data_IF_732009038901
#
_entry.id   IF_732009038901
#
_cell.length_a   1.000
_cell.length_b   1.000
_cell.length_c   1.000
_cell.angle_alpha   90.00
_cell.angle_beta   90.00
_cell.angle_gamma   90.00
#
_symmetry.space_group_name_H-M   'P 1'
#
loop_
_entity.id
_entity.type
_entity.pdbx_description
1 polymer ?
#
# COMPACT_ATOMS: atom_id res chain seq x y z
N UNK A 1 -3.12 -8.78 -9.31
CA UNK A 1 -1.59 -8.60 -9.47
C UNK A 1 -1.25 -9.60 -8.17
N UNK A 2 -0.01 -10.17 -7.83
CA UNK A 2 0.46 -10.45 -6.05
C UNK A 2 0.38 -9.39 -5.62
N UNK A 3 1.03 -7.96 -6.00
CA UNK A 3 1.68 -7.06 -5.12
C UNK A 3 0.02 -5.85 -5.53
N UNK A 4 -0.99 -6.20 -5.49
CA UNK A 4 -2.21 -5.65 -5.17
C UNK A 4 -2.97 -6.08 -3.94
N UNK A 5 -3.73 -5.04 -3.00
CA UNK A 5 -3.98 -5.76 -1.75
C UNK A 5 -4.59 -4.42 -0.76
N UNK A 6 -5.18 -4.53 0.18
CA UNK A 6 -5.95 -3.64 0.73
C UNK A 6 -4.35 -2.99 1.62
N UNK A 7 -3.72 -3.71 2.30
CA UNK A 7 -2.27 -3.36 3.02
C UNK A 7 -1.14 -4.17 2.48
N UNK A 8 -0.27 -3.34 1.65
CA UNK A 8 0.99 -3.71 1.62
C UNK A 8 1.54 -2.80 2.95
N UNK A 9 2.39 -3.36 3.66
CA UNK A 9 3.34 -2.95 4.95
C UNK A 9 4.97 -2.78 4.35
N UNK A 10 5.37 -1.47 4.49
CA UNK A 10 6.73 -1.86 4.67
C UNK A 10 7.47 -1.76 6.40
N UNK A 11 8.13 -2.92 6.75
CA UNK A 11 8.83 -3.42 7.85
C UNK A 11 9.71 -2.08 8.09
N UNK A 12 10.26 -2.15 6.85
CA UNK A 12 11.84 -0.83 7.22
C UNK A 12 11.40 0.19 6.03
N UNK A 13 10.69 1.12 5.78
CA UNK A 13 10.42 1.88 4.87
C UNK A 13 11.66 2.46 4.01
N UNK A 14 11.47 2.71 3.08
CA UNK A 14 10.41 2.18 2.00
C UNK A 14 10.58 0.23 1.03
N UNK A 15 11.58 -0.25 2.01
CA UNK A 15 11.67 -1.59 1.94
C UNK A 15 10.72 -2.34 2.90
N UNK A 16 11.58 -3.70 2.46
CA UNK A 16 11.01 -4.84 3.08
C UNK A 16 9.26 -5.08 3.49
N UNK A 17 8.52 -5.12 1.94
CA UNK A 17 7.53 -4.80 1.73
C UNK A 17 6.83 -6.14 1.53
N UNK A 18 5.39 -6.32 2.10
CA UNK A 18 4.34 -7.40 2.90
C UNK A 18 3.47 -7.23 2.57
N UNK A 19 2.68 -8.42 1.57
CA UNK A 19 1.62 -8.13 1.48
C UNK A 19 0.75 -8.82 2.94
N UNK A 20 0.10 -8.27 3.99
CA UNK A 20 -0.46 -8.58 4.89
C UNK A 20 -1.95 -8.69 4.98
N UNK A 21 -2.40 -7.79 3.95
CA UNK A 21 -4.11 -8.09 4.08
C UNK A 21 -4.68 -7.32 2.56
N UNK A 22 -5.26 -8.23 2.02
CA UNK A 22 -5.33 -9.22 0.73
C UNK A 22 -6.98 -7.54 0.22
N UNK A 23 -7.87 -8.37 1.19
CA UNK A 23 -9.29 -7.71 0.98
C UNK A 23 -10.05 -8.29 2.03
N UNK A 24 -11.58 -7.96 2.44
CA UNK A 24 -12.16 -8.74 2.55
C UNK A 24 -13.36 -8.97 1.62
N UNK A 25 -13.82 -10.40 1.86
CA UNK A 25 -14.83 -10.71 1.49
C UNK A 25 -16.48 -10.32 2.09
N UNK A 26 -17.08 -9.60 1.68
CA UNK A 26 -18.93 -9.54 2.24
C UNK A 26 -19.85 -10.13 1.45
N UNK A 27 -20.60 -10.34 2.59
CA UNK A 27 -21.69 -11.10 1.90
C UNK A 27 -22.69 -10.31 3.19
N UNK A 28 -24.39 -10.22 2.10
CA UNK A 28 -25.46 -9.48 2.97
C UNK A 28 -26.52 -10.83 2.96
N UNK A 29 -26.78 -11.03 3.58
CA UNK A 29 -27.70 -12.06 4.36
C UNK A 29 -29.01 -11.43 4.96
N UNK A 30 -30.45 -11.75 3.82
CA UNK A 30 -31.48 -11.33 4.48
C UNK A 30 -32.53 -12.35 5.22
N UNK A 31 -32.81 -12.04 6.96
CA UNK A 31 -33.92 -13.30 7.23
C UNK A 31 -35.43 -13.29 6.67
N UNK A 32 -35.57 -14.17 6.74
CA UNK A 32 -37.58 -14.38 6.43
C UNK A 32 -37.94 -13.15 7.22
N UNK A 33 -39.02 -12.73 7.28
CA UNK A 33 -39.47 -12.49 8.22
C UNK A 33 -40.35 -13.25 8.96
N UNK A 34 -40.58 -13.57 10.44
CA UNK A 34 -41.62 -14.48 11.59
C UNK A 34 -42.82 -14.20 11.15
N UNK A 35 -43.39 -15.04 10.71
CA UNK A 35 -44.89 -15.48 10.64
C UNK A 35 -45.54 -14.87 11.80
N UNK A 36 -45.33 -14.35 12.76
CA UNK A 36 -45.78 -14.08 14.22
C UNK A 36 -47.19 -14.06 14.28
N UNK A 37 -48.33 -15.12 14.20
CA UNK A 37 -49.25 -15.02 14.04
C UNK A 37 -50.20 -14.59 15.53
N UNK A 38 -49.84 -13.75 16.31
CA UNK A 38 -50.29 -13.37 17.44
C UNK A 38 -49.52 -11.91 17.76
N UNK A 39 -50.23 -11.19 18.22
CA UNK A 39 -50.08 -9.76 18.60
C UNK A 39 -49.61 -9.09 19.75
N UNK A 40 -49.54 -10.35 20.68
CA UNK A 40 -48.90 -9.83 22.16
C UNK A 40 -47.23 -10.63 22.62
N UNK A 41 -46.26 -11.06 21.67
CA UNK A 41 -44.98 -11.48 22.50
C UNK A 41 -44.14 -10.29 22.21
N UNK A 42 -43.43 -10.25 23.16
CA UNK A 42 -41.69 -9.64 23.16
C UNK A 42 -41.07 -9.20 21.71
N UNK A 43 -41.02 -8.93 21.27
CA UNK A 43 -40.05 -8.74 20.34
C UNK A 43 -38.80 -9.26 21.23
N UNK A 44 -37.65 -10.59 20.84
CA UNK A 44 -36.65 -11.26 21.22
C UNK A 44 -35.72 -10.96 20.02
N UNK A 45 -34.48 -9.81 20.21
CA UNK A 45 -33.73 -9.44 18.59
C UNK A 45 -32.90 -10.76 18.76
N UNK A 46 -33.09 -10.89 17.49
CA UNK A 46 -32.42 -11.64 17.06
C UNK A 46 -30.90 -12.34 17.23
N UNK A 47 -30.00 -10.91 17.62
CA UNK A 47 -29.07 -11.18 18.88
C UNK A 47 -28.78 -12.28 19.49
N UNK A 48 -29.99 -12.20 20.37
CA UNK A 48 -30.50 -13.56 21.53
C UNK A 48 -30.49 -14.93 20.70
N UNK A 49 -30.60 -14.97 19.62
CA UNK A 49 -31.27 -16.28 18.71
C UNK A 49 -30.13 -16.51 18.61
N UNK A 50 -29.50 -15.96 18.06
CA UNK A 50 -27.62 -16.14 17.04
C UNK A 50 -27.07 -16.65 18.40
N UNK A 51 -27.10 -16.09 19.48
CA UNK A 51 -25.79 -16.24 20.89
C UNK A 51 -27.04 -17.76 21.62
N UNK A 52 -28.04 -17.97 21.28
CA UNK A 52 -28.27 -19.40 21.71
C UNK A 52 -28.45 -20.60 20.34
N UNK A 53 -27.95 -20.34 19.13
CA UNK A 53 -27.23 -21.01 18.03
C UNK A 53 -28.51 -21.80 17.36
N UNK A 54 -29.74 -20.69 17.27
CA UNK A 54 -30.88 -21.26 16.26
C UNK A 54 -30.58 -20.01 15.17
N UNK A 55 -30.38 -20.84 13.80
CA UNK A 55 -30.25 -19.76 12.70
C UNK A 55 -31.63 -19.54 12.09
N UNK A 56 -31.74 -17.97 12.47
CA UNK A 56 -33.22 -17.74 11.16
C UNK A 56 -33.05 -18.02 9.96
N UNK A 57 -34.25 -18.20 9.33
CA UNK A 57 -34.49 -18.69 7.87
C UNK A 57 -33.51 -17.72 6.97
N UNK A 58 -33.11 -17.75 6.12
CA UNK A 58 -32.52 -16.76 5.28
C UNK A 58 -33.43 -17.02 4.00
N UNK A 59 -33.92 -15.60 3.49
CA UNK A 59 -34.78 -15.43 2.29
C UNK A 59 -33.67 -14.77 0.87
N UNK A 60 -32.83 -13.96 1.40
CA UNK A 60 -31.64 -14.25 0.27
C UNK A 60 -30.47 -14.09 0.62
N UNK A 61 -29.20 -14.12 -0.02
CA UNK A 61 -27.77 -13.81 0.13
C UNK A 61 -27.33 -13.15 -1.05
N UNK A 62 -26.62 -11.97 -0.99
CA UNK A 62 -25.42 -11.14 -1.76
C UNK A 62 -23.99 -11.33 -1.39
N UNK A 63 -23.60 -11.91 -2.41
CA UNK A 63 -22.24 -12.11 -2.50
C UNK A 63 -22.04 -10.66 -2.73
N UNK A 64 -21.12 -9.73 -2.44
CA UNK A 64 -20.54 -8.70 -2.86
C UNK A 64 -19.17 -8.72 -3.59
N UNK A 65 -18.29 -9.76 -2.87
CA UNK A 65 -17.17 -9.89 -3.26
C UNK A 65 -16.84 -10.08 -4.88
N UNK A 66 -16.02 -9.55 -5.89
CA UNK A 66 -15.39 -9.80 -6.92
C UNK A 66 -14.12 -10.71 -6.99
N UNK A 67 -14.19 -12.10 -7.51
CA UNK A 67 -13.20 -12.57 -7.50
C UNK A 67 -13.35 -13.72 -8.50
N UNK A 68 -12.10 -14.59 -8.91
CA UNK A 68 -11.94 -15.57 -9.63
C UNK A 68 -10.77 -16.50 -9.26
N UNK A 69 -11.47 -17.92 -9.24
CA UNK A 69 -10.70 -18.74 -8.30
C UNK A 69 -10.55 -19.89 -9.24
N UNK A 70 -9.64 -21.16 -9.12
CA UNK A 70 -9.20 -22.24 -10.40
C UNK A 70 -9.53 -22.91 -9.76
N UNK A 71 -10.75 -23.53 -10.18
CA UNK A 71 -11.07 -25.13 -9.57
C UNK A 71 -11.46 -26.06 -10.29
N UNK A 72 -10.93 -27.47 -10.20
CA UNK A 72 -10.77 -28.70 -10.85
C UNK A 72 -10.37 -28.57 -12.46
N UNK A 73 -8.85 -27.47 -12.23
CA UNK A 73 -8.77 -27.09 -14.10
C UNK A 73 -9.72 -25.98 -14.79
N UNK A 74 -10.99 -25.85 -13.86
CA UNK A 74 -12.07 -24.48 -14.74
C UNK A 74 -12.14 -23.14 -13.69
N UNK A 75 -11.88 -22.18 -14.81
CA UNK A 75 -12.37 -20.71 -13.81
C UNK A 75 -13.46 -20.20 -13.32
N UNK A 76 -13.66 -20.21 -12.04
CA UNK A 76 -15.34 -19.89 -11.43
C UNK A 76 -15.08 -18.44 -10.99
N UNK A 77 -15.96 -18.10 -10.87
CA UNK A 77 -16.33 -16.23 -10.82
C UNK A 77 -17.14 -16.02 -9.94
N UNK A 78 -16.70 -15.07 -8.95
CA UNK A 78 -17.92 -14.11 -7.69
C UNK A 78 -18.41 -13.08 -8.24
N UNK A 79 -19.51 -12.92 -8.70
CA UNK A 79 -20.38 -11.63 -9.20
C UNK A 79 -20.49 -10.78 -8.78
N UNK A 80 -19.63 -9.86 -7.50
CA UNK A 80 -20.47 -9.39 -6.28
C UNK A 80 -20.22 -7.55 -7.24
N UNK A 81 -19.69 -7.43 -8.43
CA UNK A 81 -19.86 -6.49 -9.29
C UNK A 81 -21.42 -5.70 -9.95
N UNK A 82 -22.24 -6.70 -9.81
CA UNK A 82 -23.92 -6.61 -10.33
C UNK A 82 -24.30 -6.16 -9.30
N UNK A 83 -24.10 -5.69 -7.66
CA UNK A 83 -24.78 -5.05 -7.02
C UNK A 83 -24.00 -3.59 -6.98
N UNK A 84 -22.80 -3.40 -7.58
CA UNK A 84 -21.46 -2.17 -7.33
C UNK A 84 -22.94 -1.02 -8.42
N UNK A 85 -22.98 0.15 -7.44
CA UNK A 85 -23.49 1.35 -8.03
C UNK A 85 -22.52 2.21 -8.50
N UNK A 86 -21.68 2.53 -7.49
CA UNK A 86 -20.74 3.79 -7.90
C UNK A 86 -19.41 3.49 -7.10
N UNK A 87 -18.17 3.57 -7.95
CA UNK A 87 -16.86 3.82 -7.21
C UNK A 87 -16.68 5.79 -7.62
N UNK A 88 -15.85 5.60 -6.81
CA UNK A 88 -15.04 6.88 -6.83
C UNK A 88 -13.48 6.83 -6.27
N UNK A 89 -12.87 7.83 -6.55
CA UNK A 89 -11.22 7.77 -6.01
C UNK A 89 -11.17 9.48 -5.56
N UNK A 90 -10.85 9.58 -4.28
CA UNK A 90 -9.93 11.06 -3.73
C UNK A 90 -9.13 11.23 -3.45
N UNK A 91 -8.27 10.28 -3.11
CA UNK A 91 -7.21 9.96 -2.25
C UNK A 91 -7.48 8.70 -1.10
N UNK A 92 -8.88 8.34 -1.24
CA UNK A 92 -9.61 7.59 -0.63
C UNK A 92 -10.31 6.33 -1.67
N UNK A 93 -10.67 5.45 -1.66
CA UNK A 93 -11.77 4.32 -2.41
C UNK A 93 -12.92 4.68 -1.16
N UNK A 94 -14.00 4.83 -2.52
CA UNK A 94 -15.11 4.84 -1.94
C UNK A 94 -16.27 3.62 -3.24
N UNK A 95 -16.91 2.84 -2.47
CA UNK A 95 -17.56 1.96 -3.02
C UNK A 95 -19.20 2.21 -3.09
N UNK A 96 -20.16 2.20 -3.44
CA UNK A 96 -21.47 2.03 -3.28
C UNK A 96 -22.80 0.68 -3.86
N UNK A 97 -22.52 -0.24 -2.79
CA UNK A 97 -23.39 -1.08 -3.27
C UNK A 97 -25.28 -1.55 -3.17
N UNK A 98 -26.22 -1.96 -3.74
CA UNK A 98 -27.38 -1.87 -3.56
C UNK A 98 -27.77 -3.54 -3.74
N UNK A 99 -28.09 -3.82 -2.78
CA UNK A 99 -28.43 -5.63 -2.88
C UNK A 99 -29.84 -5.57 -1.82
N UNK A 100 -30.89 -5.56 -2.92
CA UNK A 100 -32.24 -5.52 -2.50
C UNK A 100 -32.40 -4.38 -1.70
N UNK A 101 -33.18 -3.96 -1.04
CA UNK A 101 -33.17 -3.07 -0.10
C UNK A 101 -32.39 -2.40 1.02
N UNK A 102 -30.73 -3.10 0.82
CA UNK A 102 -29.74 -2.39 1.62
C UNK A 102 -28.93 -1.81 0.54
N UNK A 103 -28.84 -0.54 0.81
CA UNK A 103 -27.50 0.21 0.54
C UNK A 103 -26.25 -0.25 1.63
N UNK A 104 -24.93 -0.38 0.95
CA UNK A 104 -24.09 -0.59 1.71
C UNK A 104 -22.70 0.41 0.97
N UNK A 105 -22.34 1.44 1.63
CA UNK A 105 -21.10 2.13 1.01
C UNK A 105 -20.36 1.83 2.13
N UNK A 106 -18.68 1.57 1.16
CA UNK A 106 -17.65 0.82 2.01
C UNK A 106 -16.96 1.98 1.55
N UNK A 107 -15.55 2.67 2.19
CA UNK A 107 -14.96 4.01 1.85
C UNK A 107 -13.35 3.02 2.70
N UNK A 108 -12.27 3.17 1.66
CA UNK A 108 -11.11 2.31 2.49
C UNK A 108 -9.80 3.68 2.04
N UNK A 109 -9.43 3.66 2.83
CA UNK A 109 -7.76 4.66 3.07
C UNK A 109 -6.61 3.81 3.81
N UNK A 110 -5.52 4.15 3.56
CA UNK A 110 -4.46 4.29 4.47
C UNK A 110 -4.19 5.41 5.67
N UNK A 111 -3.65 5.06 6.32
CA UNK A 111 -3.67 6.18 7.28
C UNK A 111 -2.56 6.79 6.73
N UNK A 112 -2.08 7.98 6.87
CA UNK A 112 -0.57 8.67 5.93
C UNK A 112 0.36 8.45 7.27
N UNK A 113 1.77 7.74 6.29
CA UNK A 113 2.88 7.37 7.50
C UNK A 113 2.77 6.60 8.55
N UNK A 114 1.80 5.27 8.29
CA UNK A 114 1.79 4.43 9.31
C UNK A 114 1.13 3.45 8.62
N UNK A 115 1.42 1.73 8.41
CA UNK A 115 0.93 0.53 8.45
C UNK A 115 -0.21 0.32 8.84
N UNK A 116 -1.25 0.77 8.48
CA UNK A 116 -2.89 0.73 8.82
C UNK A 116 -3.78 1.09 7.58
N UNK A 117 -4.57 0.16 7.81
CA UNK A 117 -5.35 0.42 6.51
C UNK A 117 -6.73 0.45 7.03
N UNK A 118 -7.60 1.56 7.34
CA UNK A 118 -9.12 1.87 7.55
C UNK A 118 -10.08 1.71 6.45
N UNK A 119 -11.31 0.68 6.91
CA UNK A 119 -12.19 0.65 6.02
C UNK A 119 -13.76 1.19 7.52
N UNK A 120 -14.61 2.12 6.36
CA UNK A 120 -15.60 2.60 6.88
C UNK A 120 -16.67 2.15 6.29
N UNK A 121 -17.76 1.51 7.18
CA UNK A 121 -18.94 1.04 6.48
C UNK A 121 -20.04 1.95 6.96
N UNK A 122 -20.57 2.75 5.84
CA UNK A 122 -22.03 3.11 6.29
C UNK A 122 -23.20 1.90 5.45
N UNK A 123 -24.38 1.36 6.41
CA UNK A 123 -25.21 0.36 5.83
C UNK A 123 -26.64 1.31 6.20
N UNK A 124 -27.22 1.46 5.28
CA UNK A 124 -28.53 1.62 5.28
C UNK A 124 -29.64 0.31 5.00
N UNK A 125 -30.54 -0.39 5.75
CA UNK A 125 -31.12 -1.59 5.52
C UNK A 125 -32.79 -0.68 5.73
N UNK A 126 -33.38 -0.73 4.62
CA UNK A 126 -34.57 -0.34 4.29
C UNK A 126 -35.46 -1.67 3.99
N UNK A 127 -35.02 -3.11 4.79
CA UNK A 127 -35.79 -4.23 4.00
C UNK A 127 -35.58 -5.30 5.96
N UNK A 128 -35.96 -5.97 5.96
CA UNK A 128 -36.26 -7.01 7.21
C UNK A 128 -34.87 -7.06 7.43
N UNK A 129 -35.04 -7.80 8.59
CA UNK A 129 -33.28 -8.02 9.88
C UNK A 129 -32.83 -8.71 8.82
N UNK A 130 -31.40 -8.47 8.80
CA UNK A 130 -30.46 -8.91 8.43
C UNK A 130 -28.83 -8.82 9.20
N UNK A 131 -28.00 -9.55 7.95
CA UNK A 131 -26.32 -9.43 8.48
C UNK A 131 -25.45 -9.36 7.57
N UNK A 132 -24.20 -8.76 7.54
CA UNK A 132 -23.48 -8.49 6.95
C UNK A 132 -22.16 -9.76 7.51
N UNK A 133 -21.48 -10.34 6.62
CA UNK A 133 -20.59 -11.25 7.29
C UNK A 133 -19.33 -11.03 6.40
N UNK A 134 -18.20 -10.57 6.89
CA UNK A 134 -16.67 -10.00 6.51
C UNK A 134 -15.79 -11.20 6.91
N UNK A 135 -14.99 -11.35 5.84
CA UNK A 135 -14.42 -12.39 5.83
C UNK A 135 -12.82 -11.74 5.54
N UNK A 136 -12.01 -11.33 6.44
CA UNK A 136 -10.59 -10.76 5.85
C UNK A 136 -9.67 -11.86 5.40
N UNK A 137 -9.21 -11.54 4.39
CA UNK A 137 -7.89 -12.28 3.94
C UNK A 137 -6.50 -11.64 3.89
N UNK A 138 -5.98 -12.61 4.78
CA UNK A 138 -4.24 -12.61 5.40
C UNK A 138 -4.05 -13.01 4.57
N UNK A 139 -2.31 -12.29 4.38
CA UNK A 139 -1.11 -12.70 3.98
C UNK A 139 0.09 -12.53 4.91
N UNK A 140 0.90 -13.13 4.29
CA UNK A 140 2.39 -12.24 4.64
C UNK A 140 3.76 -13.11 4.40
N UNK A 141 3.44 -12.46 2.59
CA UNK A 141 4.55 -12.69 1.96
C UNK A 141 5.37 -11.33 1.51
N UNK A 142 6.83 -11.69 0.98
CA UNK A 142 7.16 -10.81 0.10
C UNK A 142 5.98 -9.93 -1.18
N UNK A 143 5.64 -8.85 -1.67
CA UNK A 143 4.71 -8.42 -2.30
C UNK A 143 4.63 -8.83 -3.74
N UNK A 144 5.45 -9.28 -4.48
CA UNK A 144 5.66 -9.98 -5.32
C UNK A 144 5.36 -11.53 -5.71
N UNK A 145 5.47 -12.12 -4.72
CA UNK A 145 5.67 -13.40 -4.39
C UNK A 145 3.51 -13.81 -4.79
N UNK A 146 3.77 -15.53 -4.74
CA UNK A 146 2.26 -15.91 -4.33
C UNK A 146 2.92 -16.76 -3.34
N UNK A 147 1.62 -17.41 -2.76
CA UNK A 147 1.62 -18.04 -1.50
C UNK A 147 0.84 -19.38 -1.75
N UNK A 148 1.09 -20.28 -0.99
CA UNK A 148 1.17 -21.65 -0.84
C UNK A 148 0.02 -22.10 0.21
N UNK A 149 -1.01 -23.15 0.76
CA UNK A 149 -1.90 -23.26 2.51
C UNK A 149 -0.20 -23.58 3.24
N UNK A 150 1.02 -24.05 2.90
CA UNK A 150 1.65 -24.37 3.36
C UNK A 150 2.78 -23.45 3.99
N UNK A 151 2.29 -22.13 3.32
CA UNK A 151 3.49 -20.46 3.62
C UNK A 151 2.74 -20.24 4.70
N UNK A 152 1.81 -20.56 5.39
CA UNK A 152 0.96 -19.82 6.31
C UNK A 152 1.68 -20.87 7.74
N UNK A 153 2.32 -19.69 8.62
CA UNK A 153 2.54 -19.59 9.88
C UNK A 153 2.23 -18.94 10.62
N UNK A 154 1.22 -18.95 11.37
CA UNK A 154 1.00 -17.79 12.18
C UNK A 154 0.78 -18.12 13.57
N UNK A 155 0.92 -17.46 14.38
CA UNK A 155 0.14 -17.76 15.81
C UNK A 155 -0.90 -16.68 15.73
N UNK A 156 -2.21 -17.16 16.15
CA UNK A 156 -3.32 -16.55 15.94
C UNK A 156 -3.75 -16.44 17.61
N UNK A 157 -4.31 -15.03 17.43
CA UNK A 157 -5.03 -15.12 19.27
C UNK A 157 -6.21 -13.66 18.97
N UNK A 158 -6.93 -14.31 19.43
CA UNK A 158 -8.37 -13.50 19.62
C UNK A 158 -8.54 -12.68 20.64
N UNK A 159 -8.95 -11.66 20.91
CA UNK A 159 -9.41 -10.71 22.31
C UNK A 159 -10.16 -9.85 21.92
N UNK A 160 -11.58 -10.13 22.44
CA UNK A 160 -12.51 -9.23 22.06
C UNK A 160 -12.86 -9.59 20.79
N UNK A 161 -12.83 -7.79 20.23
CA UNK A 161 -13.20 -7.71 18.77
C UNK A 161 -12.01 -7.35 18.25
N UNK A 162 -10.95 -7.95 18.66
CA UNK A 162 -9.76 -7.85 17.99
C UNK A 162 -8.73 -9.48 17.71
N UNK A 163 -8.78 -9.26 16.36
CA UNK A 163 -7.77 -10.65 16.06
C UNK A 163 -6.09 -10.15 15.31
N UNK A 164 -5.25 -10.96 16.29
CA UNK A 164 -4.12 -11.06 16.16
C UNK A 164 -3.10 -12.09 15.56
N UNK A 165 -2.37 -11.58 14.66
CA UNK A 165 -1.88 -13.03 13.70
C UNK A 165 -0.14 -12.07 13.66
N UNK A 166 0.63 -13.37 14.56
CA UNK A 166 1.90 -13.23 14.49
C UNK A 166 2.60 -14.05 13.76
N UNK A 167 3.46 -13.92 12.23
CA UNK A 167 3.86 -14.75 11.47
C UNK A 167 5.36 -15.00 12.12
N UNK A 168 5.27 -16.72 12.52
CA UNK A 168 6.53 -17.11 12.99
C UNK A 168 7.66 -17.10 12.31
N UNK A 169 7.90 -16.45 11.12
CA UNK A 169 9.05 -15.66 10.32
C UNK A 169 10.00 -14.37 11.25
N UNK A 170 8.96 -13.92 11.74
CA UNK A 170 8.82 -12.13 12.22
C UNK A 170 7.95 -12.12 13.36
N UNK A 171 8.60 -13.12 14.33
CA UNK A 171 8.05 -13.05 15.73
C UNK A 171 8.17 -11.64 16.39
N UNK A 172 8.42 -10.81 16.36
CA UNK A 172 8.14 -9.18 16.85
C UNK A 172 7.41 -8.44 16.04
N UNK A 173 6.85 -9.07 14.98
CA UNK A 173 5.72 -8.15 14.44
C UNK A 173 4.41 -8.65 14.40
N UNK A 174 3.26 -8.13 14.64
CA UNK A 174 2.01 -8.75 14.70
C UNK A 174 0.67 -7.67 13.69
N UNK A 175 0.27 -8.83 12.77
CA UNK A 175 -1.04 -8.05 11.85
C UNK A 175 -2.20 -7.39 13.01
N UNK A 176 -2.54 -6.69 13.49
CA UNK A 176 -4.25 -6.49 13.87
C UNK A 176 -4.88 -6.01 12.96
N UNK A 177 -6.13 -6.81 13.28
CA UNK A 177 -7.52 -6.94 12.27
C UNK A 177 -8.26 -6.61 13.76
N UNK A 178 -9.14 -4.93 13.94
CA UNK A 178 -10.11 -4.49 14.70
C UNK A 178 -11.68 -4.97 13.70
N UNK A 179 -12.08 -4.98 15.14
CA UNK A 179 -13.87 -4.03 14.20
C UNK A 179 -14.58 -3.80 15.37
N UNK A 180 -15.11 -2.58 15.01
CA UNK A 180 -15.67 -1.89 16.07
C UNK A 180 -17.04 -2.52 17.05
N UNK A 181 -17.51 -3.38 16.36
CA UNK A 181 -18.55 -4.02 16.45
C UNK A 181 -18.96 -5.83 15.48
N UNK A 182 -19.48 -6.99 16.38
CA UNK A 182 -19.68 -8.06 15.63
C UNK A 182 -19.11 -9.17 16.15
N UNK A 183 -19.56 -10.16 16.06
CA UNK A 183 -19.30 -11.60 16.45
C UNK A 183 -18.17 -12.21 15.59
N UNK A 184 -17.18 -12.51 16.15
CA UNK A 184 -16.42 -13.38 15.36
C UNK A 184 -16.59 -14.64 15.65
N UNK A 185 -16.49 -15.66 14.56
CA UNK A 185 -16.49 -16.94 14.41
C UNK A 185 -15.40 -17.52 13.57
N UNK A 186 -15.06 -18.68 13.92
CA UNK A 186 -14.38 -19.23 12.90
C UNK A 186 -14.66 -19.55 11.81
N UNK A 187 -13.74 -19.48 10.57
CA UNK A 187 -14.27 -18.83 9.19
C UNK A 187 -13.70 -20.81 8.83
N UNK A 188 -14.76 -21.48 7.90
CA UNK A 188 -14.57 -22.61 6.93
C UNK A 188 -14.82 -22.27 5.57
N UNK A 189 -13.69 -22.98 4.71
CA UNK A 189 -12.53 -23.23 4.91
C UNK A 189 -11.56 -21.69 5.31
N UNK A 190 -10.46 -22.77 6.20
CA UNK A 190 -9.75 -21.47 6.96
C UNK A 190 -8.54 -20.25 5.58
N UNK A 191 -8.76 -21.73 4.34
CA UNK A 191 -7.62 -20.86 3.22
C UNK A 191 -8.64 -20.49 2.04
N UNK A 192 -9.36 -19.11 1.53
CA UNK A 192 -9.04 -19.03 0.29
C UNK A 192 -7.86 -19.69 -0.90
N UNK A 193 -8.44 -20.28 -1.63
CA UNK A 193 -6.97 -21.20 -2.40
C UNK A 193 -7.51 -21.00 -3.66
N UNK A 194 -6.02 -20.84 -4.70
CA UNK A 194 -6.12 -20.44 -6.04
C UNK A 194 -6.70 -19.77 -6.56
N UNK A 195 -7.22 -18.39 -5.67
CA UNK A 195 -7.14 -17.33 -5.98
C UNK A 195 -6.78 -16.93 -7.65
N UNK A 196 -7.53 -16.77 -8.77
CA UNK A 196 -6.77 -16.75 -9.88
C UNK A 196 -6.37 -15.05 -9.99
N UNK A 197 -4.79 -14.39 -10.12
CA UNK A 197 -4.63 -13.21 -10.73
C UNK A 197 -4.42 -13.07 -12.36
N UNK A 198 -5.24 -12.97 -12.81
CA UNK A 198 -4.94 -12.74 -14.36
C UNK A 198 -4.30 -12.07 -15.11
N UNK A 199 -3.94 -11.14 -14.80
CA UNK A 199 -2.97 -10.46 -15.29
C UNK A 199 -1.76 -10.89 -15.12
N UNK A 200 -1.12 -11.83 -14.21
CA UNK A 200 -0.28 -12.75 -13.98
C UNK A 200 -0.19 -13.75 -14.87
N UNK A 201 -1.13 -14.25 -15.17
CA UNK A 201 -1.53 -15.48 -15.87
C UNK A 201 -1.30 -14.90 -17.26
N UNK A 202 -2.08 -13.74 -17.84
CA UNK A 202 -1.58 -13.25 -18.93
C UNK A 202 -0.07 -12.77 -19.31
N UNK A 203 0.96 -12.64 -18.59
CA UNK A 203 2.32 -11.91 -17.78
C UNK A 203 2.89 -13.17 -18.17
N UNK A 204 2.31 -14.68 -18.08
CA UNK A 204 2.99 -15.47 -18.48
C UNK A 204 3.64 -16.09 -17.07
N UNK A 205 3.24 -15.47 -15.61
CA UNK A 205 4.13 -15.37 -14.39
C UNK A 205 2.85 -16.15 -13.19
N UNK A 206 3.14 -16.92 -11.87
CA UNK A 206 2.73 -17.40 -11.80
C UNK A 206 1.46 -16.73 -10.78
N UNK A 207 0.24 -17.24 -11.52
CA UNK A 207 -1.03 -16.49 -11.22
C UNK A 207 -1.83 -16.76 -10.38
N UNK A 208 -1.45 -17.54 -9.23
CA UNK A 208 -2.55 -18.54 -8.60
C UNK A 208 -1.85 -17.54 -6.70
N UNK A 209 -3.07 -17.36 -6.29
CA UNK A 209 -2.36 -16.81 -4.62
C UNK A 209 -3.55 -17.70 -3.90
N UNK A 210 -2.87 -17.99 -2.74
CA UNK A 210 -3.81 -18.30 -1.33
C UNK A 210 -3.68 -17.35 -0.02
N UNK A 211 -4.83 -17.28 0.14
CA UNK A 211 -4.90 -16.46 1.73
C UNK A 211 -5.08 -17.03 2.71
N UNK A 212 -5.07 -16.49 3.89
CA UNK A 212 -5.42 -17.37 5.14
C UNK A 212 -6.44 -16.56 5.22
N UNK A 213 -7.47 -16.99 6.08
CA UNK A 213 -8.94 -16.50 6.64
C UNK A 213 -9.28 -17.49 7.90
N UNK A 214 -8.82 -17.07 9.20
CA UNK A 214 -9.06 -18.16 9.89
C UNK A 214 -10.62 -17.88 10.58
N UNK A 215 -10.78 -16.87 10.67
CA UNK A 215 -12.15 -16.15 11.39
C UNK A 215 -12.59 -15.08 10.18
N UNK A 216 -13.87 -15.11 10.53
CA UNK A 216 -15.25 -14.27 9.54
C UNK A 216 -15.90 -13.57 11.21
N UNK A 217 -16.13 -12.24 10.74
CA UNK A 217 -17.11 -11.73 11.65
C UNK A 217 -18.42 -11.18 11.27
N UNK A 218 -19.42 -11.59 11.74
CA UNK A 218 -21.33 -11.34 11.65
C UNK A 218 -21.16 -10.50 12.34
N UNK A 219 -22.30 -9.13 11.41
CA UNK A 219 -22.49 -7.89 12.14
C UNK A 219 -24.46 -7.85 11.85
N UNK A 220 -24.73 -7.73 13.09
CA UNK A 220 -26.13 -7.57 12.86
C UNK A 220 -27.01 -6.46 12.67
N UNK A 221 -27.76 -6.45 11.49
CA UNK A 221 -28.22 -5.17 10.82
C UNK A 221 -30.01 -5.09 11.17
N UNK A 222 -30.64 -4.58 11.81
CA UNK A 222 -32.03 -4.69 12.11
C UNK A 222 -32.77 -4.13 10.70
N UNK A 223 -34.15 -4.45 11.09
CA UNK A 223 -35.06 -3.36 10.03
C UNK A 223 -35.10 -2.30 9.49
N UNK A 224 -35.08 -1.84 8.96
CA UNK A 224 -35.30 0.07 8.72
C UNK A 224 -33.87 0.59 9.57
N UNK A 225 -33.41 0.03 9.46
CA UNK A 225 -31.64 0.70 10.44
C UNK A 225 -30.83 1.34 9.56
N UNK A 226 -29.85 2.24 10.15
CA UNK A 226 -28.83 2.84 9.71
C UNK A 226 -27.56 2.45 10.50
N UNK A 227 -26.63 1.81 10.20
CA UNK A 227 -25.38 1.28 10.92
C UNK A 227 -24.02 1.79 10.17
N UNK A 228 -23.04 2.37 11.14
CA UNK A 228 -21.41 2.79 10.63
C UNK A 228 -20.82 1.59 11.57
N UNK A 229 -20.12 0.84 10.70
CA UNK A 229 -18.72 0.09 11.46
C UNK A 229 -17.28 0.39 10.79
N UNK A 230 -17.11 0.57 11.60
CA UNK A 230 -15.33 0.98 11.70
C UNK A 230 -14.15 -0.49 11.45
N UNK A 231 -13.64 -0.30 10.64
CA UNK A 231 -12.40 -1.98 10.56
C UNK A 231 -11.16 -1.43 10.14
N UNK A 232 -10.33 -1.74 11.07
CA UNK A 232 -8.91 -1.43 10.88
C UNK A 232 -8.00 -2.91 10.83
N UNK A 233 -7.19 -2.78 9.59
CA UNK A 233 -5.91 -3.81 9.71
C UNK A 233 -4.60 -3.02 10.20
N UNK A 234 -4.17 -3.15 10.37
CA UNK A 234 -2.81 -2.75 10.78
C UNK A 234 -1.35 -3.68 11.46
N UNK A 235 -0.19 -3.47 11.21
CA UNK A 235 0.88 -3.33 11.47
C UNK A 235 1.71 -3.05 12.79
N UNK A 236 2.15 -3.42 13.43
CA UNK A 236 1.99 -3.57 15.01
C UNK A 236 3.79 -3.93 15.55
N UNK A 237 4.33 -3.93 16.33
CA UNK A 237 4.90 -4.79 17.18
C UNK A 237 4.54 -5.57 18.11
N UNK A 238 4.61 -7.23 18.29
CA UNK A 238 4.39 -8.10 18.56
C UNK A 238 3.81 -7.60 19.99
N UNK A 239 4.53 -7.09 21.25
CA UNK A 239 4.42 -6.76 22.38
C UNK A 239 3.82 -5.15 22.73
N UNK A 240 3.31 -4.84 21.65
CA UNK A 240 2.59 -3.17 21.32
C UNK A 240 1.39 -3.42 21.96
N UNK A 241 0.62 -2.99 23.13
CA UNK A 241 -0.74 -2.63 23.73
C UNK A 241 -1.58 -1.55 22.48
N UNK A 242 -3.00 -2.58 22.35
CA UNK A 242 -3.75 -2.21 21.66
C UNK A 242 -5.28 -1.48 22.22
N UNK A 243 -6.02 -0.66 21.84
CA UNK A 243 -7.23 -0.28 22.38
C UNK A 243 -8.14 -0.85 21.81
N UNK A 244 -9.63 -1.10 21.83
CA UNK A 244 -10.82 -1.26 20.95
C UNK A 244 -11.00 -0.21 19.98
N UNK A 245 -11.27 0.11 18.85
CA UNK A 245 -12.21 0.92 17.63
C UNK A 245 -13.36 1.06 17.97
N UNK A 246 -13.72 2.18 18.22
CA UNK A 246 -15.12 3.01 18.16
C UNK A 246 -15.67 2.60 16.29
N UNK A 247 -16.93 2.88 16.44
CA UNK A 247 -17.88 3.19 15.10
C UNK A 247 -16.81 4.56 14.18
N UNK A 248 -16.67 5.48 14.75
CA UNK A 248 -15.85 6.87 14.09
C UNK A 248 -14.33 6.30 13.87
N UNK A 249 -13.85 5.46 14.17
CA UNK A 249 -12.69 5.16 14.42
C UNK A 249 -12.02 5.30 12.83
N UNK A 250 -12.66 4.52 12.19
CA UNK A 250 -12.37 4.51 10.58
C UNK A 250 -12.65 5.54 9.67
N UNK A 251 -13.80 6.11 10.21
CA UNK A 251 -14.60 7.86 9.64
C UNK A 251 -12.77 8.88 10.02
N UNK A 252 -12.61 8.67 10.89
CA UNK A 252 -12.01 9.83 12.09
C UNK A 252 -10.68 10.08 10.84
N UNK A 253 -10.03 8.24 10.32
CA UNK A 253 -8.93 8.55 9.76
C UNK A 253 -9.04 9.09 8.45
N UNK A 254 -10.35 8.67 7.49
CA UNK A 254 -11.04 9.38 6.44
C UNK A 254 -10.68 10.65 6.33
N UNK A 255 -11.19 11.18 7.27
CA UNK A 255 -11.44 12.83 7.69
C UNK A 255 -9.80 13.32 7.53
N UNK A 256 -8.93 12.57 8.85
CA UNK A 256 -7.38 13.22 8.61
C UNK A 256 -6.59 12.71 6.94
N UNK A 257 -7.21 11.72 5.98
CA UNK A 257 -6.82 11.35 5.00
C UNK A 257 -7.43 12.90 3.83
N UNK A 258 -8.28 13.10 4.38
CA UNK A 258 -8.72 14.26 3.06
C UNK A 258 -8.41 15.45 3.78
N UNK A 259 -8.46 15.74 4.98
CA UNK A 259 -7.26 17.09 5.28
C UNK A 259 -6.28 17.06 5.06
N UNK A 260 -4.99 15.69 5.11
CA UNK A 260 -4.03 16.01 4.23
C UNK A 260 -3.63 15.88 3.15
N UNK A 261 -5.22 15.60 2.18
CA UNK A 261 -4.95 15.56 0.77
C UNK A 261 -4.97 17.02 0.56
N UNK A 262 -6.11 17.64 1.13
CA UNK A 262 -6.26 19.29 0.87
C UNK A 262 -5.13 19.78 1.29
N UNK A 263 -4.54 19.67 2.03
CA UNK A 263 -3.42 20.66 2.65
C UNK A 263 -2.11 20.61 1.35
N UNK A 264 -1.97 18.79 0.53
CA UNK A 264 -1.12 19.05 -0.47
C UNK A 264 -1.59 19.87 -1.85
N UNK A 265 -2.98 19.85 -1.59
CA UNK A 265 -3.32 20.94 -3.23
C UNK A 265 -3.07 22.76 -2.39
N UNK A 266 -3.31 22.57 -1.45
CA UNK A 266 -3.28 24.65 -0.83
C UNK A 266 -1.47 24.62 -0.89
N UNK A 267 -0.45 23.69 -0.89
CA UNK A 267 0.50 23.57 -0.68
C UNK A 267 1.37 23.73 -2.24
N UNK A 268 0.86 22.86 -3.23
CA UNK A 268 1.11 23.33 -4.47
C UNK A 268 0.68 24.65 -5.11
N UNK A 269 -0.82 25.13 -4.70
CA UNK A 269 -0.59 26.38 -4.97
C UNK A 269 -1.46 26.51 -6.61
N UNK A 270 -1.77 25.44 -6.77
CA UNK A 270 -2.31 25.69 -7.83
C UNK A 270 -3.49 25.06 -7.89
N UNK A 271 -4.63 26.00 -8.77
CA UNK A 271 -6.22 24.93 -8.02
C UNK A 271 -7.24 24.71 -9.33
N UNK A 272 -6.86 23.94 -9.89
CA UNK A 272 -7.46 23.55 -11.11
C UNK A 272 -7.72 21.40 -11.25
N UNK A 273 -8.65 20.90 -11.20
CA UNK A 273 -8.76 19.51 -10.72
C UNK A 273 -8.19 18.56 -11.61
N UNK A 274 -6.97 18.97 -12.55
CA UNK A 274 -6.20 18.22 -12.89
C UNK A 274 -5.05 18.70 -12.32
N UNK A 275 -4.17 19.73 -12.13
CA UNK A 275 -3.25 19.61 -11.03
C UNK A 275 -3.26 19.21 -9.91
N UNK A 276 -4.75 19.12 -9.32
CA UNK A 276 -4.79 18.24 -7.67
C UNK A 276 -4.54 17.08 -8.54
N UNK A 277 -5.26 16.54 -9.25
CA UNK A 277 -4.94 14.93 -9.09
C UNK A 277 -3.32 14.74 -9.61
N UNK A 278 -2.17 15.24 -10.50
CA UNK A 278 -1.26 15.28 -10.50
C UNK A 278 -0.28 15.56 -9.03
N UNK A 279 -0.69 16.39 -8.28
CA UNK A 279 -0.20 16.67 -7.20
C UNK A 279 -0.31 15.79 -5.77
N UNK A 280 -1.65 14.46 -6.34
CA UNK A 280 -1.98 13.70 -5.37
C UNK A 280 -1.65 12.37 -6.07
N UNK A 281 -1.13 12.16 -7.21
CA UNK A 281 -0.18 11.13 -7.41
C UNK A 281 1.35 11.23 -7.99
N UNK A 282 1.76 12.47 -7.23
CA UNK A 282 3.16 12.83 -6.82
C UNK A 282 3.18 12.79 -5.52
N UNK A 283 2.17 12.83 -4.52
CA UNK A 283 2.57 12.22 -3.02
C UNK A 283 2.87 10.87 -3.34
N UNK A 284 2.43 9.88 -4.08
CA UNK A 284 2.18 8.69 -3.59
C UNK A 284 3.60 7.68 -3.93
N UNK A 285 4.50 8.81 -4.57
CA UNK A 285 5.84 8.01 -4.84
C UNK A 285 7.04 9.15 -3.79
N UNK A 286 6.27 9.55 -3.05
CA UNK A 286 7.24 10.14 -1.82
C UNK A 286 6.99 8.98 -0.37
N UNK A 287 8.02 8.92 -0.01
CA UNK A 287 8.00 8.06 1.51
C UNK A 287 9.18 8.41 2.03
N UNK A 288 8.64 7.48 3.61
CA UNK A 288 9.93 7.71 4.28
C UNK A 288 11.50 6.75 3.86
N UNK A 289 12.35 7.22 4.21
CA UNK A 289 13.57 5.93 4.36
C UNK A 289 14.03 5.98 5.63
N UNK A 290 13.64 4.56 6.16
CA UNK A 290 14.17 4.43 8.15
C UNK A 290 15.38 4.58 8.01
N UNK A 291 16.51 4.17 7.23
CA UNK A 291 17.74 4.30 7.31
C UNK A 291 18.47 5.27 7.22
N UNK A 292 18.14 6.54 6.81
CA UNK A 292 18.31 7.57 6.95
C UNK A 292 17.42 9.05 7.53
N UNK A 293 16.53 8.65 7.98
CA UNK A 293 15.54 9.57 9.00
C UNK A 293 14.52 10.69 7.76
N UNK A 294 15.36 10.49 6.95
CA UNK A 294 14.60 11.48 5.30
C UNK A 294 13.80 11.03 4.53
N UNK A 295 13.51 11.84 3.51
CA UNK A 295 12.25 11.66 2.48
C UNK A 295 13.22 10.53 1.18
N UNK A 296 12.51 9.95 0.51
CA UNK A 296 13.19 9.62 -1.03
C UNK A 296 11.80 9.89 -1.50
N UNK A 297 12.19 8.89 -3.13
CA UNK A 297 11.23 8.87 -4.11
C UNK A 297 11.58 7.44 -4.25
N UNK A 298 10.59 6.47 -4.92
CA UNK A 298 9.98 4.99 -4.90
C UNK A 298 9.89 5.46 -6.86
N UNK A 299 10.98 4.62 -7.48
CA UNK A 299 11.16 5.20 -9.18
C UNK A 299 9.73 4.51 -9.64
N UNK A 300 9.33 3.73 -9.12
CA UNK A 300 7.79 2.77 -9.67
C UNK A 300 7.16 1.84 -8.97
N UNK A 301 6.22 2.69 -8.22
CA UNK A 301 5.05 1.86 -7.49
C UNK A 301 4.33 0.71 -8.40
N UNK A 302 4.23 -0.44 -7.89
CA UNK A 302 4.72 -1.53 -6.86
C UNK A 302 6.26 -1.59 -6.85
N UNK A 303 6.59 -1.66 -8.16
CA UNK A 303 7.62 -2.47 -8.59
C UNK A 303 9.21 -2.59 -8.17
N UNK A 304 9.61 -1.05 -7.86
CA UNK A 304 11.11 -0.57 -8.05
C UNK A 304 10.97 0.19 -5.97
N UNK A 305 12.25 -0.01 -6.16
CA UNK A 305 12.52 0.82 -4.31
C UNK A 305 12.80 2.31 -4.98
N UNK A 306 13.76 2.60 -4.29
CA UNK A 306 14.24 3.99 -4.59
C UNK A 306 15.88 4.21 -6.06
N UNK A 307 15.46 4.94 -6.41
CA UNK A 307 16.50 4.76 -7.63
C UNK A 307 17.10 6.21 -7.63
N UNK A 308 18.28 6.26 -7.85
CA UNK A 308 19.04 7.69 -7.84
C UNK A 308 18.96 8.47 -9.20
N UNK A 309 18.84 8.05 -10.39
CA UNK A 309 18.30 8.37 -11.82
C UNK A 309 17.39 9.03 -11.62
N UNK A 310 16.13 8.02 -11.20
CA UNK A 310 15.05 8.49 -11.23
C UNK A 310 14.26 9.21 -10.59
N UNK A 311 14.83 8.89 -9.05
CA UNK A 311 14.67 10.39 -8.31
C UNK A 311 15.37 11.40 -8.87
N UNK A 312 16.40 11.55 -8.66
CA UNK A 312 16.66 12.81 -9.89
C UNK A 312 16.09 13.68 -10.54
N UNK A 313 15.79 12.55 -11.78
CA UNK A 313 14.95 12.98 -13.00
C UNK A 313 13.54 13.23 -12.62
N UNK A 314 13.02 12.87 -11.90
CA UNK A 314 11.49 13.49 -11.24
C UNK A 314 11.05 14.25 -10.28
N UNK A 315 12.73 14.86 -9.84
CA UNK A 315 12.79 15.80 -8.38
C UNK A 315 12.08 17.11 -8.19
N UNK A 316 12.09 17.18 -9.75
CA UNK A 316 11.83 19.00 -9.28
C UNK A 316 9.86 18.90 -9.89
N UNK A 317 9.30 17.53 -10.74
CA UNK A 317 8.05 17.19 -10.09
C UNK A 317 7.19 17.08 -9.55
N UNK A 318 8.02 16.35 -8.49
CA UNK A 318 7.51 15.73 -7.76
C UNK A 318 7.61 16.18 -6.04
N UNK A 319 8.52 17.42 -6.38
CA UNK A 319 8.73 18.39 -5.17
C UNK A 319 8.41 19.24 -5.06
N UNK A 320 9.52 20.29 -6.23
CA UNK A 320 9.25 21.74 -6.48
C UNK A 320 8.25 22.45 -7.03
N UNK A 321 7.43 21.63 -7.60
CA UNK A 321 6.29 22.11 -8.66
C UNK A 321 4.71 22.21 -7.70
N UNK A 322 5.23 21.07 -6.79
CA UNK A 322 4.09 21.16 -6.00
C UNK A 322 4.57 21.10 -4.60
N UNK A 323 5.42 22.35 -4.49
CA UNK A 323 5.58 23.13 -3.43
C UNK A 323 6.49 22.61 -2.19
N UNK A 324 6.53 21.14 -2.15
CA UNK A 324 6.99 20.55 -1.00
C UNK A 324 8.36 20.97 -0.64
N UNK A 325 9.12 22.11 -0.32
CA UNK A 325 10.52 22.70 0.13
C UNK A 325 11.50 21.23 0.87
N UNK A 326 10.32 21.25 2.10
CA UNK A 326 11.13 20.50 3.07
C UNK A 326 11.13 18.96 2.54
N UNK A 327 10.66 18.15 1.68
CA UNK A 327 10.68 16.72 0.74
C UNK A 327 11.99 17.32 0.15
N UNK A 328 12.00 17.91 -0.85
CA UNK A 328 13.38 18.46 -1.32
C UNK A 328 14.82 18.22 -0.95
N UNK A 329 14.71 18.83 0.16
CA UNK A 329 16.03 18.72 0.97
C UNK A 329 16.28 17.82 1.73
N UNK A 330 15.03 16.97 1.82
CA UNK A 330 15.18 15.98 2.77
C UNK A 330 15.98 14.68 1.76
N UNK A 331 15.53 14.91 0.76
CA UNK A 331 15.68 13.92 -0.86
C UNK A 331 17.19 14.44 -1.16
N UNK A 332 17.32 14.95 -1.01
CA UNK A 332 19.14 15.55 -1.56
C UNK A 332 20.06 15.17 -0.28
N UNK A 333 19.46 14.80 0.83
CA UNK A 333 20.08 14.63 1.99
C UNK A 333 20.23 13.07 2.04
N UNK A 334 19.11 12.27 1.69
CA UNK A 334 19.06 11.09 1.82
C UNK A 334 20.17 10.34 1.01
N UNK A 335 20.30 11.12 -0.25
CA UNK A 335 21.12 10.42 -1.32
C UNK A 335 22.63 10.98 -1.08
N UNK A 336 23.12 12.01 -0.69
CA UNK A 336 24.43 12.81 -0.19
C UNK A 336 25.08 11.75 0.77
N UNK A 337 24.18 11.35 1.77
CA UNK A 337 24.78 10.06 2.88
C UNK A 337 25.67 9.06 2.24
N UNK A 338 24.34 8.57 1.30
CA UNK A 338 25.50 7.62 0.31
C UNK A 338 26.42 7.74 -0.97
N UNK A 339 26.40 8.69 -0.99
CA UNK A 339 27.99 8.88 -2.33
C UNK A 339 28.71 8.59 -1.72
N UNK A 340 29.46 8.03 -2.68
CA UNK A 340 30.90 7.00 -2.51
C UNK A 340 31.62 6.74 -3.14
N UNK A 341 32.84 7.26 -3.17
CA UNK A 341 33.37 7.74 -4.37
C UNK A 341 33.38 8.51 -5.29
N UNK A 342 32.68 9.19 -5.19
CA UNK A 342 31.83 10.45 -5.88
C UNK A 342 31.16 9.86 -6.76
N UNK A 343 30.28 8.59 -6.49
CA UNK A 343 29.18 8.17 -7.42
C UNK A 343 28.02 8.08 -6.31
N UNK A 344 26.97 8.60 -6.93
CA UNK A 344 25.33 8.41 -6.35
C UNK A 344 24.78 7.39 -6.37
N UNK A 345 24.55 6.44 -5.61
CA UNK A 345 23.88 5.60 -5.55
C UNK A 345 22.97 5.19 -6.93
N UNK A 346 23.34 3.89 -7.79
CA UNK A 346 21.65 3.56 -8.80
C UNK A 346 20.82 3.27 -7.80
N UNK A 347 20.78 1.99 -7.35
CA UNK A 347 19.65 1.72 -6.38
C UNK A 347 19.99 1.36 -4.87
N UNK A 348 19.03 1.16 -4.29
CA UNK A 348 18.86 0.60 -2.83
C UNK A 348 18.08 -0.98 -2.90
N UNK A 349 18.49 -1.94 -2.58
CA UNK A 349 17.80 -3.17 -2.95
C UNK A 349 16.33 -3.43 -2.00
N UNK A 350 15.24 -3.63 -2.49
CA UNK A 350 14.44 -4.20 -1.20
C UNK A 350 14.72 -5.03 -0.04
N UNK A 351 15.96 -6.17 -0.25
CA UNK A 351 16.28 -6.85 0.90
C UNK A 351 17.22 -6.46 2.25
N UNK A 352 17.35 -4.66 2.19
CA UNK A 352 18.51 -4.32 3.04
C UNK A 352 19.51 -4.25 2.56
N UNK A 353 19.98 -4.80 1.47
CA UNK A 353 21.02 -4.91 0.91
C UNK A 353 22.03 -3.84 0.57
N UNK A 354 23.44 -3.89 0.43
CA UNK A 354 24.01 -2.48 0.24
C UNK A 354 23.69 -2.03 -1.19
N UNK A 355 23.92 -0.70 -0.72
CA UNK A 355 23.10 0.06 -1.92
C UNK A 355 24.11 -0.28 -3.36
N UNK A 356 23.78 -0.20 -4.61
CA UNK A 356 24.19 -0.76 -6.07
C UNK A 356 25.02 1.01 -6.64
N UNK A 357 26.16 1.17 -7.38
CA UNK A 357 26.29 2.38 -7.91
C UNK A 357 26.73 1.69 -9.36
N UNK A 358 26.46 0.81 -9.80
CA UNK A 358 26.66 0.68 -11.14
C UNK A 358 26.05 1.95 -12.09
N UNK A 359 26.47 3.16 -11.93
CA UNK A 359 25.79 4.04 -12.71
C UNK A 359 26.91 5.48 -12.74
N UNK A 360 26.55 5.89 -13.83
CA UNK A 360 27.60 7.16 -14.59
C UNK A 360 26.85 8.47 -14.45
N UNK A 361 25.24 8.27 -14.69
CA UNK A 361 24.68 9.60 -15.04
C UNK A 361 23.59 9.91 -13.74
N UNK A 362 23.79 9.11 -12.68
CA UNK A 362 22.79 9.54 -11.26
C UNK A 362 23.57 11.08 -10.81
N UNK A 363 24.70 10.74 -10.78
CA UNK A 363 25.33 11.80 -9.88
C UNK A 363 25.47 13.08 -10.97
N UNK A 364 25.45 13.03 -12.44
CA UNK A 364 25.30 14.26 -12.71
C UNK A 364 23.85 14.79 -12.73
N UNK A 365 22.62 13.72 -12.92
CA UNK A 365 21.23 14.01 -12.58
C UNK A 365 21.44 14.89 -10.85
N UNK A 366 21.97 14.48 -10.40
CA UNK A 366 22.09 14.94 -8.93
C UNK A 366 22.71 16.87 -8.80
N UNK A 367 23.18 16.79 -9.42
CA UNK A 367 23.44 18.55 -9.73
C UNK A 367 22.75 18.92 -10.49
N UNK A 368 21.76 18.55 -11.16
CA UNK A 368 20.80 19.17 -11.93
C UNK A 368 19.83 19.56 -11.46
N UNK A 369 19.28 18.46 -10.35
CA UNK A 369 18.13 18.40 -8.65
C UNK A 369 19.01 19.62 -8.26
N UNK A 370 20.08 19.54 -7.66
CA UNK A 370 20.70 20.47 -6.56
C UNK A 370 20.35 21.72 -7.61
N UNK A 371 20.92 21.96 -8.66
CA UNK A 371 20.39 23.20 -9.50
C UNK A 371 19.18 24.07 -10.00
N UNK A 372 17.89 23.00 -9.89
CA UNK A 372 16.88 23.24 -10.03
C UNK A 372 16.07 23.99 -8.55
N UNK A 373 16.86 22.78 -7.34
CA UNK A 373 16.52 23.21 -6.04
C UNK A 373 16.94 24.51 -5.79
N UNK A 374 17.86 25.05 -6.01
CA UNK A 374 18.11 26.93 -6.41
C UNK A 374 17.46 27.52 -7.11
N UNK A 375 17.10 27.03 -8.38
CA UNK A 375 16.11 27.88 -9.42
C UNK A 375 14.76 28.57 -8.82
N UNK A 376 14.48 27.30 -8.17
CA UNK A 376 12.89 27.24 -7.74
C UNK A 376 13.00 27.95 -6.07
N UNK A 377 13.65 27.96 -5.05
CA UNK A 377 14.23 29.13 -3.85
C UNK A 377 15.26 29.63 -4.19
N UNK A 378 15.81 30.97 -4.79
CA UNK A 378 16.59 31.78 -4.66
C UNK A 378 16.51 32.33 -3.76
N UNK A 379 17.03 32.13 -2.24
CA UNK A 379 16.73 32.86 -1.35
C UNK A 379 18.22 32.54 -0.48
N UNK A 380 18.41 33.04 0.38
CA UNK A 380 19.53 32.66 1.27
C UNK A 380 19.36 31.70 2.41
N UNK A 381 18.43 31.32 2.44
CA UNK A 381 18.19 29.68 3.46
C UNK A 381 18.66 28.31 2.15
N UNK A 382 18.21 28.79 1.05
CA UNK A 382 18.43 27.52 0.26
C UNK A 382 19.64 27.35 -0.19
N UNK A 383 20.90 28.44 -0.35
CA UNK A 383 22.41 28.70 -0.58
C UNK A 383 22.74 28.32 0.87
N UNK A 384 22.25 28.64 1.80
CA UNK A 384 22.98 27.76 3.14
C UNK A 384 22.67 26.55 3.21
N UNK A 385 21.90 25.81 3.14
CA UNK A 385 21.13 24.17 3.02
C UNK A 385 22.51 23.92 2.07
N UNK A 386 22.36 24.36 0.39
CA UNK A 386 22.77 23.61 -0.28
C UNK A 386 24.49 23.95 0.32
N UNK A 387 24.55 25.18 0.20
CA UNK A 387 26.48 24.98 0.80
C UNK A 387 27.28 24.48 2.00
N UNK A 388 26.44 24.25 2.74
CA UNK A 388 26.39 23.32 3.98
C UNK A 388 26.60 21.73 4.07
N UNK A 389 25.36 21.53 3.71
CA UNK A 389 25.28 20.08 3.43
C UNK A 389 25.36 19.49 2.36
N UNK A 390 25.75 20.34 1.13
CA UNK A 390 25.47 19.51 -0.54
C UNK A 390 26.74 19.73 -0.86
N UNK A 391 27.16 21.25 -1.20
CA UNK A 391 28.10 21.28 -1.84
C UNK A 391 29.64 20.58 -1.53
N UNK A 392 30.09 20.56 -0.26
CA UNK A 392 30.82 19.05 -0.17
C UNK A 392 31.20 18.08 -1.10
N UNK A 393 30.03 17.40 -1.05
CA UNK A 393 29.60 15.91 -2.09
C UNK A 393 29.83 16.61 -3.56
N UNK A 394 28.98 17.64 -3.77
CA UNK A 394 29.15 17.96 -5.09
C UNK A 394 30.83 18.38 -6.10
N UNK A 395 31.44 18.91 -4.76
CA UNK A 395 33.27 18.52 -5.21
C UNK A 395 33.70 16.96 -5.22
N UNK A 396 33.46 16.25 -4.51
CA UNK A 396 33.62 14.96 -4.43
C UNK A 396 33.68 14.60 -5.67
N UNK A 397 31.83 14.46 -6.29
CA UNK A 397 31.43 14.45 -7.42
C UNK A 397 32.78 14.42 -8.54
N UNK A 398 32.87 15.69 -8.71
CA UNK A 398 33.79 16.21 -9.52
C UNK A 398 34.95 15.81 -9.51
N UNK A 399 35.58 16.04 -8.30
CA UNK A 399 36.95 15.34 -7.86
C UNK A 399 37.19 13.69 -8.46
N UNK A 400 36.28 12.86 -8.21
CA UNK A 400 35.95 11.64 -9.02
C UNK A 400 36.22 11.45 -10.35
N UNK A 401 35.28 11.86 -10.94
CA UNK A 401 34.82 12.19 -12.49
C UNK A 401 36.28 12.78 -13.27
N UNK A 402 37.14 13.49 -12.50
CA UNK A 402 38.22 14.12 -13.03
C UNK A 402 39.20 13.39 -12.87
N UNK A 403 39.45 12.68 -11.83
CA UNK A 403 40.44 11.77 -11.34
C UNK A 403 40.24 10.16 -11.46
N UNK A 404 39.19 9.35 -11.76
CA UNK A 404 39.45 8.40 -12.11
C UNK A 404 38.31 8.05 -10.69
N UNK A 405 36.73 7.26 -11.23
CA UNK A 405 36.30 6.27 -9.82
C UNK A 405 35.98 4.96 -10.36
N UNK A 406 35.39 4.51 -9.42
CA UNK A 406 35.03 3.06 -10.13
C UNK A 406 34.05 2.75 -11.42
N UNK A 407 33.85 1.44 -11.81
CA UNK A 407 33.59 1.55 -13.19
C UNK A 407 34.14 2.35 -14.19
N UNK A 408 35.61 2.13 -14.23
CA UNK A 408 36.16 3.25 -15.11
C UNK A 408 35.42 4.56 -15.86
N UNK A 409 35.01 5.33 -14.48
CA UNK A 409 34.32 6.96 -14.47
C UNK A 409 35.69 7.84 -14.82
N UNK A 410 36.20 8.22 -15.58
CA UNK A 410 36.94 9.32 -15.72
C UNK A 410 37.17 10.17 -16.94
N UNK A 411 37.35 11.69 -16.86
CA UNK A 411 37.97 12.36 -17.92
C UNK A 411 38.97 12.11 -18.55
N UNK A 412 38.69 11.56 -19.75
CA UNK A 412 39.95 11.94 -20.94
C UNK A 412 40.73 13.27 -21.72
N UNK A 413 41.76 12.95 -21.80
CA UNK A 413 42.67 14.32 -21.90
C UNK A 413 41.54 15.12 -23.05
N UNK A 414 40.72 14.78 -24.01
CA UNK A 414 39.95 16.15 -24.45
C UNK A 414 38.49 16.42 -23.42
N UNK A 415 38.24 16.45 -21.96
CA UNK A 415 37.28 16.56 -21.64
C UNK A 415 36.24 15.91 -21.36
N UNK A 416 36.15 15.00 -22.10
CA UNK A 416 35.15 13.92 -22.21
C UNK A 416 34.96 13.38 -21.13
N UNK A 417 34.06 12.47 -20.54
CA UNK A 417 33.72 11.44 -19.52
C UNK A 417 33.63 10.16 -20.21
N UNK A 418 34.75 9.46 -19.94
CA UNK A 418 34.91 7.78 -20.19
C UNK A 418 34.01 7.12 -18.98
N UNK A 419 33.43 6.44 -19.38
CA UNK A 419 32.47 5.82 -18.21
C UNK A 419 32.00 3.90 -18.90
N UNK A 420 32.72 2.81 -17.85
CA UNK A 420 32.37 1.84 -17.96
C UNK A 420 33.37 0.73 -19.16
N UNK A 421 33.54 -0.08 -18.68
CA UNK A 421 34.75 -1.43 -19.60
C UNK A 421 33.92 -2.69 -19.64
N UNK A 422 33.88 -3.30 -20.90
CA UNK A 422 33.23 -4.43 -21.26
C UNK A 422 32.33 -4.60 -20.90
N UNK A 423 31.54 -5.41 -19.75
CA UNK A 423 30.19 -6.00 -19.19
C UNK A 423 29.72 -4.58 -18.59
N UNK A 424 30.31 -3.81 -18.15
CA UNK A 424 29.68 -2.93 -17.41
C UNK A 424 28.36 -2.34 -17.94
N UNK A 425 27.16 -2.07 -16.81
CA UNK A 425 26.31 -1.73 -17.18
C UNK A 425 25.64 -0.78 -15.98
N UNK A 426 25.74 0.51 -16.57
CA UNK A 426 25.98 1.89 -15.94
C UNK A 426 25.41 2.83 -16.43
N UNK A 427 24.37 2.75 -17.25
CA UNK A 427 23.22 3.61 -17.42
C UNK A 427 22.14 3.32 -17.89
N UNK A 428 21.14 3.98 -18.26
CA UNK A 428 19.45 3.60 -18.29
C UNK A 428 19.33 2.53 -19.18
N UNK A 429 19.85 2.27 -20.03
CA UNK A 429 20.02 0.95 -21.04
C UNK A 429 21.20 0.08 -20.61
N UNK A 430 20.67 -0.69 -19.17
CA UNK A 430 21.69 -1.41 -18.26
C UNK A 430 20.94 -3.02 -18.65
N UNK A 431 20.51 -3.11 -19.86
CA UNK A 431 19.86 -4.83 -19.37
C UNK A 431 21.28 -5.65 -19.80
N UNK A 432 21.13 -6.77 -18.61
CA UNK A 432 22.33 -7.64 -19.17
C UNK A 432 21.66 -9.59 -19.14
N UNK A 433 22.27 -10.33 -19.66
CA UNK A 433 21.80 -11.53 -19.78
C UNK A 433 22.74 -12.30 -19.72
N UNK A 434 23.40 -12.70 -19.08
CA UNK A 434 24.67 -13.60 -19.19
C UNK A 434 25.83 -12.49 -19.21
N UNK A 435 26.38 -13.34 -20.49
CA UNK A 435 27.58 -12.55 -21.37
C UNK A 435 27.00 -11.66 -22.24
N UNK A 436 25.83 -11.25 -22.63
CA UNK A 436 25.32 -10.47 -23.50
C UNK A 436 24.83 -9.14 -22.86
N UNK A 437 25.00 -7.90 -23.33
CA UNK A 437 24.26 -6.57 -22.98
C UNK A 437 24.06 -6.08 -23.87
N UNK A 438 23.09 -4.76 -23.51
CA UNK A 438 22.27 -4.39 -24.08
C UNK A 438 23.23 -2.87 -25.20
N UNK A 439 24.50 -2.47 -23.90
CA UNK A 439 24.88 -1.44 -24.65
C UNK A 439 26.54 -1.84 -23.70
N UNK A 440 27.23 -2.62 -24.88
CA UNK A 440 28.98 -2.73 -24.82
C UNK A 440 29.85 -1.81 -24.81
N UNK A 441 30.44 -2.23 -23.34
CA UNK A 441 31.83 -0.99 -23.35
C UNK A 441 32.64 -1.16 -24.03
N UNK A 442 33.56 -0.50 -24.81
CA UNK A 442 34.81 -0.69 -25.60
C UNK A 442 36.06 -0.29 -24.94
#
# INVERSE_FOLDING_TARGET
RTHQGYLIASLHPPIERYLVFSKINESLSVFAAENTGSSDEKFHPITDTLKKGSVPAVSAVYNLETSQHKKNGETCYTQGQEYLVSFSYDGSVHYTYQAGDITLKKHICLKHGANVCAIAYEIENNGPDASLTLVPLFNFREHSASSRPEDFHFRTSLIDNSLCLIPESHPDTAILFQTSEGIFSDHTPMFDIDMQLQTEVDLETDGLDCHYCPHEVTVFLPAKSHKQISVLCSVIAADETFTDITADTAFDILKEREKYTKSLYETAGIHDDFADRLVLAADQFLCDRASTGYKTVLAGLPWFTDWGRDTMIAFTGLTLCTGRRKDAEEILLTFSKYIRHGIVPNMFPDDNAAPLYNTADASLWYFYAVWQYLQYYPDTAANAFVQENIYPHLKEIISAYKNGTDFSIYMEEDGLIHAGSGLDQITWMDVRVGDWVATPRH
#
